data_IF_137642561522
#
_entry.id   IF_137642561522
#
_cell.length_a   1.000
_cell.length_b   1.000
_cell.length_c   1.000
_cell.angle_alpha   90.00
_cell.angle_beta   90.00
_cell.angle_gamma   90.00
#
_symmetry.space_group_name_H-M   'P 1'
#
loop_
_entity.id
_entity.type
_entity.pdbx_description
1 polymer ?
#
# COMPACT_ATOMS: atom_id res chain seq x y z
N UNK A 1 -15.42 -7.30 20.51
CA UNK A 1 -14.29 -7.88 19.98
C UNK A 1 -14.05 -9.33 20.52
N UNK A 2 -13.85 -9.92 19.27
CA UNK A 2 -13.70 -11.88 19.59
C UNK A 2 -12.59 -11.60 19.58
N UNK A 3 -11.56 -12.75 20.73
CA UNK A 3 -10.42 -13.27 20.60
C UNK A 3 -9.85 -13.63 19.75
N UNK A 4 -10.64 -13.95 18.94
CA UNK A 4 -10.16 -14.87 17.31
C UNK A 4 -9.14 -13.52 16.84
N UNK A 5 -10.02 -12.70 16.50
CA UNK A 5 -9.29 -11.12 15.15
C UNK A 5 -8.02 -10.97 16.07
N UNK A 6 -7.40 -11.02 16.86
CA UNK A 6 -6.34 -10.91 17.80
C UNK A 6 -4.87 -11.67 16.45
N UNK A 7 -5.64 -12.03 16.20
CA UNK A 7 -4.54 -13.85 15.50
C UNK A 7 -4.47 -13.58 14.58
N UNK A 8 -5.12 -12.69 13.06
CA UNK A 8 -5.05 -12.74 12.12
C UNK A 8 -4.44 -11.46 11.13
N UNK A 9 -4.13 -10.15 12.36
CA UNK A 9 -2.93 -9.25 11.96
C UNK A 9 -1.71 -9.74 12.18
N UNK A 10 -0.51 -9.18 10.70
CA UNK A 10 0.75 -9.44 10.89
C UNK A 10 1.43 -7.88 11.91
N UNK A 11 2.29 -8.76 12.51
CA UNK A 11 3.93 -7.50 13.23
C UNK A 11 3.88 -6.49 12.00
N UNK A 12 4.27 -5.57 12.55
CA UNK A 12 4.62 -4.41 11.87
C UNK A 12 6.02 -5.01 11.41
N UNK A 13 6.40 -4.59 10.18
CA UNK A 13 7.29 -4.69 9.47
C UNK A 13 7.76 -3.41 8.29
N UNK A 14 9.17 -3.32 8.24
CA UNK A 14 9.32 -2.05 6.85
C UNK A 14 9.60 -3.00 5.59
N UNK A 15 9.19 -2.28 4.60
CA UNK A 15 9.26 -2.96 2.82
C UNK A 15 10.15 -3.48 2.67
N UNK A 16 10.65 -4.79 2.57
CA UNK A 16 11.44 -5.77 2.09
C UNK A 16 12.58 -6.42 3.33
N UNK A 17 12.08 -6.38 4.50
CA UNK A 17 12.26 -6.83 5.89
C UNK A 17 13.04 -8.52 5.68
N UNK A 18 12.57 -8.85 4.80
CA UNK A 18 12.88 -10.67 4.06
C UNK A 18 13.73 -10.88 3.33
N UNK A 19 14.42 -9.41 2.79
CA UNK A 19 15.12 -9.38 1.65
C UNK A 19 16.46 -8.99 2.38
N UNK A 20 16.33 -7.96 2.83
CA UNK A 20 17.51 -7.08 3.23
C UNK A 20 17.94 -7.13 4.72
N UNK A 21 18.89 -6.35 5.24
CA UNK A 21 19.33 -6.41 6.64
C UNK A 21 18.84 -5.05 7.03
N UNK A 22 18.66 -4.98 8.25
CA UNK A 22 17.53 -3.66 9.44
C UNK A 22 18.78 -2.47 8.59
N UNK A 23 19.60 -2.25 8.34
CA UNK A 23 20.33 -1.26 7.81
C UNK A 23 20.81 -1.38 6.26
N UNK A 24 20.37 -1.23 5.22
CA UNK A 24 21.15 -1.61 4.10
C UNK A 24 21.81 -1.06 2.85
N UNK A 25 22.67 -1.41 2.52
CA UNK A 25 23.50 -0.82 1.66
C UNK A 25 22.81 -0.56 0.59
N UNK A 26 23.51 0.45 -0.23
CA UNK A 26 22.57 0.97 -1.36
C UNK A 26 22.95 -0.41 -2.65
N UNK A 27 24.34 -1.16 -2.47
CA UNK A 27 23.59 -2.28 -3.19
C UNK A 27 23.04 -3.47 -3.02
N UNK A 28 22.40 -3.51 -1.68
CA UNK A 28 21.83 -4.42 -1.24
C UNK A 28 20.05 -3.87 -1.96
N UNK A 29 19.63 -2.93 -1.73
CA UNK A 29 18.45 -2.57 -2.56
C UNK A 29 18.91 -2.07 -4.07
N UNK A 30 19.75 -2.07 -4.41
CA UNK A 30 19.42 -1.82 -6.06
C UNK A 30 20.13 -3.29 -6.10
N UNK A 31 20.46 -4.45 -5.97
CA UNK A 31 20.08 -5.86 -6.04
C UNK A 31 18.39 -6.40 -6.07
N UNK A 32 17.70 -6.14 -4.84
CA UNK A 32 16.52 -6.34 -4.51
C UNK A 32 15.30 -5.97 -5.65
N UNK A 33 15.60 -4.74 -5.61
CA UNK A 33 14.74 -3.85 -6.40
C UNK A 33 15.11 -3.81 -7.51
N UNK A 34 15.82 -3.66 -8.56
CA UNK A 34 16.47 -3.04 -9.53
C UNK A 34 16.71 -4.27 -10.38
N UNK A 35 18.18 -5.45 -9.99
CA UNK A 35 18.34 -6.67 -10.24
C UNK A 35 17.31 -7.72 -10.19
N UNK A 36 17.47 -7.88 -9.46
CA UNK A 36 15.96 -9.49 -8.78
C UNK A 36 14.75 -9.39 -8.98
N UNK A 37 14.30 -7.81 -8.89
CA UNK A 37 12.89 -6.66 -9.88
C UNK A 37 11.68 -7.45 -8.52
N UNK A 38 12.59 -7.40 -7.57
CA UNK A 38 11.58 -8.00 -6.33
C UNK A 38 10.63 -6.76 -5.34
N UNK A 39 9.37 -7.47 -5.30
CA UNK A 39 8.75 -6.17 -4.51
C UNK A 39 7.86 -6.68 -3.00
N UNK A 40 7.54 -5.97 -2.20
CA UNK A 40 7.23 -6.08 -0.88
C UNK A 40 6.32 -7.41 -1.12
N UNK A 41 5.90 -8.35 -0.27
CA UNK A 41 5.23 -9.48 -0.55
C UNK A 41 3.92 -8.91 0.25
N UNK A 42 2.51 -9.06 -0.49
CA UNK A 42 1.34 -8.71 -0.21
C UNK A 42 1.08 -9.99 0.40
N UNK A 43 0.07 -10.14 1.84
CA UNK A 43 -0.74 -11.46 1.92
C UNK A 43 -1.72 -11.97 1.22
N UNK A 44 -1.72 -13.31 1.58
CA UNK A 44 -2.35 -13.77 0.10
C UNK A 44 -3.91 -13.82 0.73
N UNK A 45 -3.85 -13.51 2.05
CA UNK A 45 -5.72 -13.41 2.68
C UNK A 45 -6.11 -11.88 2.70
N UNK A 46 -5.49 -11.08 2.25
CA UNK A 46 -5.93 -9.58 1.13
C UNK A 46 -6.82 -9.69 0.52
N UNK A 47 -6.94 -11.33 -0.69
CA UNK A 47 -7.75 -11.58 -1.74
C UNK A 47 -9.00 -11.31 -1.06
N UNK A 48 -9.26 -12.31 0.43
CA UNK A 48 -10.42 -12.16 0.40
C UNK A 48 -11.36 -11.09 1.63
N UNK A 49 -11.31 -10.06 1.43
CA UNK A 49 -11.91 -8.84 1.44
C UNK A 49 -11.53 -7.88 0.39
N UNK A 50 -12.48 -6.99 -0.12
CA UNK A 50 -12.17 -6.11 -1.72
C UNK A 50 -11.49 -5.42 -1.59
N UNK A 51 -11.95 -4.55 -0.35
CA UNK A 51 -11.05 -3.27 0.06
C UNK A 51 -9.40 -3.26 -0.09
N UNK A 52 -8.75 -4.39 0.72
CA UNK A 52 -7.44 -5.21 0.43
C UNK A 52 -7.19 -5.44 -0.55
N UNK A 53 -7.65 -6.18 -1.55
CA UNK A 53 -7.86 -6.37 -2.67
C UNK A 53 -7.06 -5.33 -3.81
N UNK A 54 -8.06 -4.37 -3.32
CA UNK A 54 -8.15 -2.66 -4.19
C UNK A 54 -7.08 -2.56 -4.39
N UNK A 55 -6.85 -2.46 -2.60
CA UNK A 55 -5.44 -1.73 -2.23
C UNK A 55 -4.24 -2.06 -2.69
N UNK A 56 -3.72 -3.64 -2.47
CA UNK A 56 -2.87 -4.13 -2.97
C UNK A 56 -2.72 -4.38 -4.71
N UNK A 57 -3.65 -4.59 -5.00
CA UNK A 57 -3.91 -3.86 -7.08
C UNK A 57 -3.31 -1.93 -7.06
N UNK A 58 -3.52 -1.45 -6.20
CA UNK A 58 -2.97 -0.07 -6.13
C UNK A 58 -1.52 0.20 -5.66
N UNK A 59 -1.36 -1.07 -4.75
CA UNK A 59 -0.03 -0.79 -4.19
C UNK A 59 0.78 -1.17 -5.63
N UNK A 60 0.33 -1.83 -5.93
CA UNK A 60 1.29 -2.94 -7.24
C UNK A 60 1.58 -2.23 -8.37
N UNK A 61 0.64 -1.37 -8.84
CA UNK A 61 0.60 -0.37 -9.75
C UNK A 61 1.68 0.89 -9.36
N UNK A 62 1.66 1.19 -8.09
CA UNK A 62 2.22 2.26 -7.57
C UNK A 62 3.61 1.90 -7.77
N UNK A 63 4.25 0.50 -7.66
CA UNK A 63 5.81 -0.15 -7.93
C UNK A 63 5.94 -0.72 -9.19
N UNK A 64 4.91 -0.41 -10.37
CA UNK A 64 5.54 -0.67 -11.44
C UNK A 64 7.16 -0.37 -12.07
N UNK A 65 7.87 -0.90 -12.37
CA UNK A 65 9.49 -0.65 -12.99
C UNK A 65 9.52 0.44 -13.73
N UNK A 66 8.23 0.58 -14.90
CA UNK A 66 8.48 1.86 -15.91
C UNK A 66 7.56 2.90 -15.16
N UNK A 67 8.61 3.61 -14.73
CA UNK A 67 7.88 4.89 -14.03
C UNK A 67 6.57 5.51 -14.67
N UNK A 68 6.63 5.76 -16.19
CA UNK A 68 5.30 6.25 -16.65
C UNK A 68 4.05 5.43 -16.45
N UNK A 69 4.26 3.66 -16.24
CA UNK A 69 3.29 2.98 -15.65
C UNK A 69 2.70 3.34 -14.17
N UNK A 70 3.33 4.09 -13.49
CA UNK A 70 3.10 4.11 -12.46
C UNK A 70 1.70 5.43 -12.07
N UNK A 71 1.44 5.50 -11.32
CA UNK A 71 -0.04 6.87 -11.02
C UNK A 71 0.70 8.24 -10.22
N UNK A 72 0.15 9.08 -10.62
CA UNK A 72 -0.02 9.67 -10.41
C UNK A 72 -0.22 10.48 -8.81
N UNK A 73 -0.04 11.40 -8.29
CA UNK A 73 -0.60 11.43 -6.61
C UNK A 73 -1.90 11.85 -6.78
N UNK A 74 -2.66 11.95 -7.84
CA UNK A 74 -4.10 13.09 -7.97
C UNK A 74 -4.89 11.58 -8.40
N UNK A 75 -4.08 10.55 -9.10
CA UNK A 75 -5.00 9.18 -9.17
C UNK A 75 -4.70 8.44 -8.44
N UNK A 76 -3.84 8.67 -7.49
CA UNK A 76 -3.88 7.78 -6.21
C UNK A 76 -5.01 8.25 -5.02
N UNK A 77 -4.91 9.72 -5.04
CA UNK A 77 -5.67 10.30 -3.85
C UNK A 77 -7.08 9.92 -4.52
N UNK A 78 -7.52 10.14 -6.11
CA UNK A 78 -8.86 9.38 -6.12
C UNK A 78 -9.31 8.20 -6.49
N UNK A 79 -8.22 7.48 -6.17
CA UNK A 79 -8.63 5.82 -5.91
C UNK A 79 -8.82 5.59 -4.73
N UNK A 80 -8.04 6.10 -3.74
CA UNK A 80 -8.52 6.15 -2.46
C UNK A 80 -9.57 6.17 -1.38
N UNK A 81 -10.04 7.24 -1.80
CA UNK A 81 -11.77 7.86 -1.69
C UNK A 81 -12.33 6.87 -2.20
N UNK A 82 -12.30 6.50 -3.30
CA UNK A 82 -13.11 5.73 -3.92
C UNK A 82 -13.24 4.10 -2.90
N UNK A 83 -11.72 3.90 -2.59
CA UNK A 83 -11.90 2.32 -1.73
C UNK A 83 -12.37 3.10 0.06
N UNK A 84 -12.33 4.27 0.42
CA UNK A 84 -12.77 4.45 1.82
C UNK A 84 -13.95 4.19 1.89
N UNK A 85 -15.23 5.01 0.29
CA UNK A 85 -16.13 4.56 0.23
C UNK A 85 -16.94 3.48 0.09
N UNK A 86 -16.37 2.41 -0.28
CA UNK A 86 -16.85 1.23 -0.26
C UNK A 86 -16.33 0.67 1.10
N UNK A 87 -16.06 1.23 1.83
CA UNK A 87 -15.84 0.71 3.64
C UNK A 87 -16.14 1.15 4.59
N UNK A 88 -16.80 2.53 4.70
CA UNK A 88 -17.67 3.01 5.19
C UNK A 88 -19.34 3.34 4.57
N UNK A 89 -20.53 2.83 5.79
CA UNK A 89 -21.37 3.24 5.79
C UNK A 89 -21.34 4.75 6.59
N UNK A 90 -21.00 6.26 6.17
CA UNK A 90 -20.86 7.45 6.64
C UNK A 90 -19.97 7.46 8.09
N UNK A 91 -19.25 8.45 7.75
CA UNK A 91 -18.31 9.14 8.12
C UNK A 91 -17.82 10.34 7.00
N UNK A 92 -18.92 11.82 6.80
CA UNK A 92 -18.21 12.65 6.81
C UNK A 92 -16.91 13.31 7.39
N UNK A 93 -16.07 13.27 7.20
CA UNK A 93 -14.10 13.92 7.81
C UNK A 93 -13.95 14.46 6.04
N UNK A 94 -14.08 15.66 6.27
CA UNK A 94 -13.31 17.21 5.46
C UNK A 94 -12.85 16.77 4.18
N UNK A 95 -13.76 17.19 3.25
CA UNK A 95 -13.24 17.18 1.78
C UNK A 95 -12.93 18.38 1.66
N UNK A 96 -13.27 19.43 2.85
CA UNK A 96 -13.44 21.23 3.37
C UNK A 96 -12.20 22.14 3.26
N UNK A 97 -11.16 21.00 3.53
CA UNK A 97 -9.82 21.60 3.95
C UNK A 97 -8.64 21.89 2.80
N UNK A 98 -9.38 21.59 1.57
CA UNK A 98 -8.06 22.25 0.21
C UNK A 98 -8.43 23.52 -0.25
N UNK A 99 -9.24 24.47 0.85
CA UNK A 99 -9.37 25.52 0.80
C UNK A 99 -8.11 26.58 1.44
N UNK A 100 -6.95 27.07 0.41
CA UNK A 100 -6.18 27.65 1.09
C UNK A 100 -5.09 27.42 2.22
N UNK A 101 -3.93 27.88 2.94
CA UNK A 101 -2.58 28.74 1.87
C UNK A 101 -1.37 28.03 2.10
N UNK A 102 -0.85 27.86 1.18
CA UNK A 102 -0.43 28.90 -0.13
C UNK A 102 -0.66 28.24 -1.11
#
# INVERSE_FOLDING_TARGET
MNIHDLRMVEDYNPPFHDKVPSDPSFEDMRKVVCVDQCRPTLPNRWSTDQTLTTLAKLMRECWCQAASSRHTSLRVKKTLIKISQCCQTFSKMDMENDRIIV
#
